data_IF_947361537346
#
_entry.id   IF_947361537346
#
_cell.length_a   1.000
_cell.length_b   1.000
_cell.length_c   1.000
_cell.angle_alpha   90.00
_cell.angle_beta   90.00
_cell.angle_gamma   90.00
#
_symmetry.space_group_name_H-M   'P 1'
#
loop_
_entity.id
_entity.type
_entity.pdbx_description
1 polymer ?
#
# COMPACT_ATOMS: atom_id res chain seq x y z
N UNK A 1 15.03 -1.27 1.37
CA UNK A 1 14.21 -0.63 0.49
C UNK A 1 12.95 -1.34 0.28
N UNK A 2 12.48 -2.38 -0.03
CA UNK A 2 10.84 -2.34 0.27
C UNK A 2 10.35 -2.18 1.95
N UNK A 3 11.30 -2.70 2.67
CA UNK A 3 10.83 -2.74 4.02
C UNK A 3 10.60 -1.17 4.51
N UNK A 4 11.94 -0.31 3.97
CA UNK A 4 11.52 1.43 4.33
C UNK A 4 10.64 1.83 3.78
N UNK A 5 10.09 1.49 2.05
CA UNK A 5 8.82 1.85 1.54
C UNK A 5 7.49 1.56 2.74
N UNK A 6 7.45 0.53 3.52
CA UNK A 6 6.48 0.01 4.40
C UNK A 6 6.77 0.31 5.81
N UNK A 7 7.71 1.29 6.03
CA UNK A 7 8.30 1.81 7.49
C UNK A 7 7.33 3.37 7.40
N UNK A 8 7.80 3.95 6.39
CA UNK A 8 7.22 5.12 5.49
C UNK A 8 5.72 5.44 5.63
N UNK A 9 5.30 4.33 4.82
CA UNK A 9 4.03 4.15 4.48
C UNK A 9 2.94 4.38 5.65
N UNK A 10 3.38 3.21 6.84
CA UNK A 10 2.74 2.99 7.82
C UNK A 10 2.75 3.90 9.03
N UNK A 11 4.14 4.54 9.32
CA UNK A 11 4.29 6.22 9.91
C UNK A 11 2.88 7.23 9.48
N UNK A 12 2.77 7.22 8.41
CA UNK A 12 2.46 7.98 7.65
C UNK A 12 0.70 7.70 7.56
N UNK A 13 0.09 6.57 7.71
CA UNK A 13 -1.05 5.91 8.19
C UNK A 13 -1.24 5.82 9.55
N UNK A 14 -0.48 5.87 10.50
CA UNK A 14 -0.56 6.30 11.48
C UNK A 14 -0.94 7.56 11.74
N UNK A 15 0.06 8.49 11.20
CA UNK A 15 -0.26 10.21 11.82
C UNK A 15 -1.60 10.22 11.20
N UNK A 16 -2.42 9.33 10.16
CA UNK A 16 -3.62 9.77 9.65
C UNK A 16 -4.62 9.15 10.85
N UNK A 17 -4.07 8.83 11.83
CA UNK A 17 -5.09 7.61 12.91
C UNK A 17 -5.53 6.34 12.63
N UNK A 18 -4.78 5.87 11.40
CA UNK A 18 -4.95 3.94 11.74
C UNK A 18 -3.74 3.40 12.56
N UNK A 19 -4.44 2.86 14.05
CA UNK A 19 -3.17 2.66 14.90
C UNK A 19 -2.16 1.60 14.02
N UNK A 20 -2.96 0.16 13.47
CA UNK A 20 -2.32 -0.79 13.33
C UNK A 20 -2.41 -1.39 11.99
N UNK A 21 -1.93 0.18 10.80
CA UNK A 21 -1.95 -0.06 9.91
C UNK A 21 -2.48 -1.88 9.15
N UNK A 22 -3.16 -2.15 8.36
CA UNK A 22 -3.40 -3.41 7.16
C UNK A 22 -2.30 -2.93 5.92
N UNK A 23 -0.86 -3.86 5.70
CA UNK A 23 -0.19 -4.19 4.48
C UNK A 23 -0.17 -5.08 3.79
N UNK A 24 -1.12 -4.88 2.83
CA UNK A 24 -1.00 -5.83 1.70
C UNK A 24 0.09 -5.81 0.79
N UNK A 25 1.16 -6.87 0.65
CA UNK A 25 2.26 -6.70 -0.38
C UNK A 25 1.30 -7.64 -2.01
N UNK A 26 1.31 -6.56 -2.74
CA UNK A 26 0.84 -7.23 -3.99
C UNK A 26 1.75 -7.75 -4.65
N UNK A 27 0.92 -8.82 -5.70
CA UNK A 27 1.61 -9.88 -6.67
C UNK A 27 0.21 -9.98 -7.57
N UNK A 28 0.67 -10.47 -8.56
CA UNK A 28 -0.44 -11.29 -9.98
C UNK A 28 -1.48 -12.30 -9.00
N UNK A 29 -0.49 -13.07 -8.49
CA UNK A 29 -1.31 -14.54 -7.63
C UNK A 29 -1.37 -14.33 -6.38
N UNK A 30 -1.61 -15.43 -5.19
CA UNK A 30 -1.68 -15.58 -4.02
C UNK A 30 -0.32 -16.89 -3.43
N UNK A 31 0.02 -17.35 -4.77
CA UNK A 31 0.63 -18.99 -4.33
C UNK A 31 2.40 -17.91 -4.92
N UNK A 32 3.17 -18.42 -3.72
CA UNK A 32 4.49 -18.43 -3.88
C UNK A 32 5.11 -19.19 -5.64
N UNK A 33 5.79 -18.36 -6.22
CA UNK A 33 5.95 -18.90 -7.59
C UNK A 33 7.59 -18.24 -7.79
N UNK A 34 8.40 -19.18 -7.68
CA UNK A 34 9.58 -18.56 -8.08
C UNK A 34 10.22 -17.96 -9.50
N UNK A 35 9.14 -18.54 -10.27
CA UNK A 35 9.30 -17.25 -11.56
C UNK A 35 8.86 -16.06 -11.76
N UNK A 36 7.92 -15.78 -10.29
CA UNK A 36 7.33 -14.51 -10.47
C UNK A 36 7.96 -13.39 -8.95
N UNK A 37 9.14 -12.84 -9.45
CA UNK A 37 9.70 -12.39 -8.06
C UNK A 37 9.35 -11.77 -6.70
N UNK A 38 7.48 -11.24 -7.38
CA UNK A 38 7.38 -10.16 -6.73
C UNK A 38 6.52 -10.97 -5.55
N UNK A 39 6.18 -12.29 -5.85
CA UNK A 39 5.56 -13.40 -4.70
C UNK A 39 6.43 -13.82 -4.07
N UNK A 40 7.93 -13.79 -4.32
CA UNK A 40 8.82 -14.07 -3.44
C UNK A 40 9.33 -12.73 -2.26
N UNK A 41 9.26 -11.68 -2.78
CA UNK A 41 9.27 -10.47 -2.24
C UNK A 41 8.04 -10.73 -1.34
N UNK A 42 7.14 -10.62 -1.56
CA UNK A 42 6.44 -10.66 -0.94
C UNK A 42 6.10 -11.60 0.36
N UNK A 43 6.16 -12.75 -0.01
CA UNK A 43 6.17 -13.59 1.21
C UNK A 43 7.31 -14.10 2.16
N UNK A 44 8.59 -12.66 1.90
CA UNK A 44 9.80 -12.56 2.29
C UNK A 44 9.35 -11.26 3.77
N UNK A 45 8.62 -10.31 2.96
CA UNK A 45 7.84 -8.76 3.32
C UNK A 45 7.33 -10.00 4.71
N UNK A 46 5.94 -10.51 4.14
CA UNK A 46 4.76 -11.18 5.48
C UNK A 46 6.08 -11.94 6.55
N UNK A 47 7.00 -12.75 5.95
CA UNK A 47 7.85 -13.39 7.09
C UNK A 47 8.86 -12.61 7.90
N UNK A 48 9.15 -11.36 7.05
CA UNK A 48 9.79 -10.42 8.31
C UNK A 48 8.97 -9.98 8.95
N UNK A 49 7.68 -9.39 8.99
CA UNK A 49 6.61 -9.06 9.77
C UNK A 49 6.29 -10.01 11.17
N UNK A 50 5.98 -11.29 10.97
CA UNK A 50 5.43 -12.16 11.62
C UNK A 50 6.71 -12.78 12.24
N UNK A 51 8.19 -12.01 12.54
CA UNK A 51 8.65 -12.03 12.95
C UNK A 51 9.50 -10.59 13.96
N UNK A 52 8.67 -10.00 13.78
CA UNK A 52 9.28 -8.79 14.15
C UNK A 52 9.73 -7.49 13.44
N UNK A 53 10.35 -7.69 12.66
CA UNK A 53 11.71 -7.18 12.16
C UNK A 53 10.90 -6.11 11.18
N UNK A 54 9.61 -6.32 10.84
CA UNK A 54 8.42 -5.01 10.20
C UNK A 54 7.19 -4.70 11.63
N UNK A 55 7.34 -3.66 11.99
CA UNK A 55 6.34 -3.31 13.27
C UNK A 55 5.18 -2.06 13.16
N UNK A 56 4.52 -1.85 14.33
CA UNK A 56 3.41 -0.96 14.09
C UNK A 56 2.25 -1.71 13.21
N UNK A 57 2.51 -2.34 12.48
CA UNK A 57 1.56 -3.03 11.27
C UNK A 57 1.51 -4.16 11.43
N UNK A 58 -0.10 -4.39 10.49
CA UNK A 58 -0.13 -6.20 10.11
C UNK A 58 0.83 -6.22 8.72
N UNK A 59 1.50 -7.16 8.11
CA UNK A 59 1.81 -7.16 6.78
C UNK A 59 1.56 -8.31 6.33
N UNK A 60 0.74 -8.47 5.37
CA UNK A 60 0.63 -10.30 4.41
C UNK A 60 0.81 -9.64 3.01
N UNK A 61 0.93 -11.08 2.32
CA UNK A 61 1.53 -11.37 0.98
C UNK A 61 1.87 -12.34 0.52
N UNK A 62 2.18 -12.68 -0.96
CA UNK A 62 1.31 -12.34 -2.07
C UNK A 62 0.24 -12.20 -1.98
N UNK A 63 -0.55 -11.13 -2.20
CA UNK A 63 -1.88 -10.83 -2.08
C UNK A 63 -2.20 -9.99 -3.48
N UNK A 64 -3.03 -10.60 -4.62
CA UNK A 64 -3.80 -10.36 -6.39
C UNK A 64 -5.04 -8.54 -5.04
N UNK A 65 -5.22 -8.13 -5.96
CA UNK A 65 -5.72 -6.61 -5.68
C UNK A 65 -7.36 -6.93 -5.16
N UNK A 66 -7.95 -7.95 -5.60
CA UNK A 66 -9.02 -8.24 -5.68
C UNK A 66 -8.90 -9.06 -4.13
N UNK A 67 -8.22 -9.33 -3.55
CA UNK A 67 -7.57 -10.12 -2.17
C UNK A 67 -7.62 -9.29 -1.01
N UNK A 68 -6.93 -7.97 -1.74
CA UNK A 68 -6.33 -6.94 -0.42
C UNK A 68 -7.35 -6.04 0.00
N UNK A 69 -8.31 -5.68 -1.30
CA UNK A 69 -9.91 -5.20 -1.18
C UNK A 69 -11.27 -5.81 -1.04
N UNK A 70 -11.55 -6.82 -0.94
CA UNK A 70 -12.50 -7.88 -0.78
C UNK A 70 -12.66 -8.61 0.03
N UNK A 71 -13.13 -8.53 1.12
CA UNK A 71 -12.97 -9.55 2.00
C UNK A 71 -14.41 -11.01 1.96
N UNK A 72 -14.87 -11.15 0.48
CA UNK A 72 -15.90 -11.72 0.03
C UNK A 72 -15.25 -12.60 -0.93
N UNK A 73 -14.52 -12.08 -1.24
CA UNK A 73 -12.94 -12.60 -2.36
C UNK A 73 -12.22 -13.38 -1.65
N UNK A 74 -11.90 -12.79 -0.71
CA UNK A 74 -11.23 -13.67 0.24
C UNK A 74 -11.32 -15.10 1.23
N UNK A 75 -12.95 -14.82 1.36
CA UNK A 75 -13.85 -15.86 1.88
C UNK A 75 -13.46 -16.94 0.22
N UNK A 76 -14.16 -16.30 -0.73
CA UNK A 76 -14.31 -17.61 -1.69
C UNK A 76 -13.12 -18.28 -2.44
N UNK A 77 -12.08 -17.22 -1.92
CA UNK A 77 -10.31 -18.25 -2.24
C UNK A 77 -9.91 -18.60 -1.24
N UNK A 78 -10.70 -18.99 -0.02
CA UNK A 78 -10.13 -19.74 1.34
C UNK A 78 -8.75 -18.39 2.32
N UNK A 79 -8.88 -17.69 1.60
CA UNK A 79 -7.48 -16.88 2.68
C UNK A 79 -7.75 -16.61 3.70
N UNK A 80 -6.46 -16.95 4.67
CA UNK A 80 -7.20 -17.01 6.11
C UNK A 80 -5.54 -15.90 6.21
N UNK A 81 -6.13 -14.35 6.18
CA UNK A 81 -5.19 -13.13 6.74
C UNK A 81 -6.33 -12.35 7.44
N UNK A 82 -5.03 -11.19 8.22
CA UNK A 82 -5.63 -10.47 8.97
C UNK A 82 -5.94 -9.32 8.28
N UNK A 83 -4.91 -8.90 6.45
CA UNK A 83 -5.21 -8.12 5.89
C UNK A 83 -6.00 -8.39 4.98
N UNK A 84 -6.07 -9.61 4.00
CA UNK A 84 -7.20 -9.91 3.41
C UNK A 84 -8.31 -9.11 3.84
N UNK A 85 -8.67 -8.46 2.03
CA UNK A 85 -10.22 -7.70 2.33
C UNK A 85 -10.07 -6.65 3.50
N UNK A 86 -9.07 -6.04 3.83
CA UNK A 86 -9.06 -5.07 4.62
C UNK A 86 -7.89 -4.31 5.10
N UNK A 87 -7.02 -4.32 4.04
CA UNK A 87 -6.06 -3.74 3.69
C UNK A 87 -6.32 -1.80 3.89
N UNK A 88 -5.02 -1.47 4.53
CA UNK A 88 -5.10 -0.26 4.62
C UNK A 88 -4.17 0.85 3.45
N UNK A 89 -3.23 -0.39 3.43
CA UNK A 89 -2.26 0.48 2.68
C UNK A 89 -1.58 -1.50 1.41
N UNK A 90 -1.42 -0.97 0.18
CA UNK A 90 -1.25 -1.63 -0.85
C UNK A 90 0.62 -0.93 -1.29
N UNK A 91 1.47 -2.14 -0.98
CA UNK A 91 2.68 -2.26 -1.98
C UNK A 91 2.72 -2.73 -2.96
N UNK A 92 2.82 -2.19 -3.86
CA UNK A 92 2.89 -2.44 -5.08
C UNK A 92 4.11 -3.14 -5.62
N UNK A 93 4.51 -4.09 -6.39
CA UNK A 93 5.52 -5.06 -6.59
C UNK A 93 6.55 -3.62 -7.39
N UNK A 94 6.00 -2.68 -8.18
CA UNK A 94 6.73 -1.63 -8.77
C UNK A 94 6.16 -0.32 -9.29
N UNK A 95 6.80 0.65 -9.82
CA UNK A 95 6.33 1.98 -9.79
C UNK A 95 5.50 2.15 -11.12
N UNK A 96 5.40 1.10 -12.86
CA UNK A 96 3.97 0.83 -13.21
C UNK A 96 2.85 0.56 -13.15
N UNK A 97 2.60 -0.40 -11.96
CA UNK A 97 1.80 -1.36 -11.16
C UNK A 97 1.11 0.08 -10.05
N UNK A 98 2.17 0.68 -9.34
CA UNK A 98 1.37 1.42 -8.96
C UNK A 98 0.91 2.72 -9.10
N UNK A 99 1.94 3.00 -10.77
CA UNK A 99 0.84 4.62 -11.06
C UNK A 99 -0.32 4.22 -12.20
N UNK A 100 -0.03 2.90 -12.71
CA UNK A 100 -1.79 2.28 -13.17
C UNK A 100 -2.59 2.37 -11.98
N UNK A 101 -2.19 1.54 -10.99
CA UNK A 101 -3.45 1.42 -9.88
C UNK A 101 -3.96 2.91 -9.51
N UNK A 102 -2.88 4.26 -9.38
CA UNK A 102 -3.47 4.94 -8.59
C UNK A 102 -4.58 5.84 -10.17
N UNK A 103 -4.08 5.53 -11.03
CA UNK A 103 -4.82 6.26 -12.18
C UNK A 103 -6.05 5.76 -12.55
N UNK A 104 -6.38 4.29 -12.53
CA UNK A 104 -7.27 3.53 -12.34
C UNK A 104 -8.64 3.78 -11.49
N UNK A 105 -7.82 4.07 -10.21
CA UNK A 105 -8.46 4.43 -9.00
C UNK A 105 -9.04 5.45 -9.16
N UNK A 106 -8.34 7.19 -9.55
CA UNK A 106 -8.62 8.58 -9.77
C UNK A 106 -10.00 8.26 -11.35
N UNK A 107 -8.96 7.96 -12.32
CA UNK A 107 -10.31 8.19 -13.23
C UNK A 107 -10.81 6.97 -14.01
N UNK A 108 -11.01 5.93 -13.05
CA UNK A 108 -12.34 4.84 -13.60
C UNK A 108 -12.76 4.75 -11.80
N UNK A 109 -12.54 5.01 -11.29
CA UNK A 109 -13.05 4.64 -9.59
C UNK A 109 -13.26 5.99 -9.12
N UNK A 110 -13.15 7.24 -9.71
CA UNK A 110 -13.31 8.47 -9.20
C UNK A 110 -13.21 8.96 -7.88
N UNK A 111 -12.02 8.20 -7.52
CA UNK A 111 -11.77 8.39 -6.04
C UNK A 111 -10.56 9.56 -6.50
N UNK A 112 -10.96 10.53 -5.08
CA UNK A 112 -9.96 11.64 -4.85
C UNK A 112 -8.61 11.15 -4.18
N UNK A 113 -7.44 12.01 -4.38
CA UNK A 113 -6.32 11.32 -4.06
C UNK A 113 -5.04 12.78 -3.79
N UNK A 114 -4.57 12.35 -3.06
CA UNK A 114 -3.11 12.94 -2.18
C UNK A 114 -2.05 12.60 -2.37
N UNK A 115 -1.01 13.07 -2.48
CA UNK A 115 0.49 12.49 -3.04
C UNK A 115 1.85 13.52 -2.14
N UNK A 116 2.52 12.37 -1.88
CA UNK A 116 3.65 13.04 -1.13
C UNK A 116 5.09 12.34 -1.58
N UNK A 117 6.30 12.93 -1.29
CA UNK A 117 7.49 11.86 -0.73
C UNK A 117 7.56 11.90 0.48
N UNK A 118 7.52 10.60 0.63
CA UNK A 118 8.15 10.18 2.56
C UNK A 118 9.57 9.68 2.33
N UNK A 119 10.32 9.97 4.29
CA UNK A 119 11.44 9.46 3.77
C UNK A 119 12.46 10.49 4.63
N UNK A 120 11.97 11.81 3.86
CA UNK A 120 13.19 13.06 3.89
C UNK A 120 12.69 13.40 5.73
N UNK A 121 13.81 14.49 5.59
CA UNK A 121 13.37 15.05 7.46
C UNK A 121 12.04 15.78 7.19
N UNK A 122 10.92 16.17 6.49
CA UNK A 122 10.23 16.38 5.95
C UNK A 122 9.36 16.15 4.59
N UNK A 123 8.16 16.11 4.37
CA UNK A 123 7.42 15.56 3.72
C UNK A 123 7.49 16.41 2.54
N UNK A 124 7.62 15.61 1.11
CA UNK A 124 7.66 16.62 0.06
C UNK A 124 6.56 17.02 -0.83
N UNK A 125 5.81 17.86 -0.69
CA UNK A 125 4.27 17.50 -1.93
C UNK A 125 4.96 17.88 -3.53
N UNK A 126 4.95 16.37 -4.47
CA UNK A 126 5.06 16.26 -5.39
C UNK A 126 4.01 15.99 -5.83
N UNK A 127 3.68 16.41 -7.43
CA UNK A 127 2.27 17.11 -7.99
C UNK A 127 2.56 16.58 -9.55
N UNK A 128 1.58 15.74 -10.06
CA UNK A 128 1.25 15.31 -11.46
C UNK A 128 0.53 16.72 -12.48
N UNK A 129 1.35 17.36 -13.09
CA UNK A 129 1.01 18.31 -14.21
C UNK A 129 -0.63 17.89 -14.79
N UNK A 130 -1.45 16.83 -14.42
CA UNK A 130 -2.66 16.71 -14.97
C UNK A 130 -3.32 16.57 -13.07
N UNK A 131 -2.92 16.97 -12.34
CA UNK A 131 -3.36 16.98 -10.83
C UNK A 131 -4.52 18.16 -11.16
N UNK A 132 -5.86 17.91 -10.42
CA UNK A 132 -7.14 19.19 -10.16
C UNK A 132 -6.55 19.62 -9.15
N UNK A 133 -6.96 20.86 -8.97
CA UNK A 133 -6.97 21.88 -7.91
C UNK A 133 -7.14 21.60 -6.75
N UNK A 134 -8.22 20.01 -6.51
CA UNK A 134 -8.48 19.29 -5.30
C UNK A 134 -7.33 18.61 -4.42
N UNK A 135 -7.07 17.55 -6.13
CA UNK A 135 -5.96 16.55 -5.57
C UNK A 135 -4.71 17.68 -4.70
N UNK A 136 -4.13 18.66 -5.28
CA UNK A 136 -2.94 19.48 -4.87
C UNK A 136 -3.41 20.09 -3.32
N UNK A 137 -4.52 20.37 -3.15
CA UNK A 137 -5.05 20.75 -1.68
C UNK A 137 -4.85 19.68 -1.08
N UNK A 138 -5.07 18.83 -1.26
CA UNK A 138 -5.10 17.14 -0.66
C UNK A 138 -3.83 16.91 -0.63
N UNK A 139 -2.95 17.28 -1.07
CA UNK A 139 -1.83 16.80 -0.78
C UNK A 139 -0.81 17.71 0.13
N UNK A 140 -1.32 18.97 -0.23
CA UNK A 140 -0.84 19.58 0.89
C UNK A 140 -1.26 19.24 2.17
N UNK A 141 -2.67 19.83 2.27
CA UNK A 141 -3.01 19.00 3.51
C UNK A 141 -2.20 17.63 4.17
N UNK A 142 -2.43 16.84 3.40
CA UNK A 142 -1.30 15.31 3.84
C UNK A 142 -0.09 15.89 4.05
N UNK A 143 0.70 17.05 3.58
CA UNK A 143 1.76 16.92 4.09
C UNK A 143 1.89 17.77 5.06
N UNK A 144 1.21 18.80 5.60
CA UNK A 144 0.83 19.22 6.67
C UNK A 144 0.67 18.13 7.84
N UNK A 145 -0.61 17.00 7.73
CA UNK A 145 -0.89 16.35 8.73
C UNK A 145 0.32 15.10 9.25
N UNK A 146 1.47 14.86 8.01
CA UNK A 146 2.62 13.80 8.16
C UNK A 146 3.78 14.73 8.77
N UNK A 147 3.53 15.69 9.06
CA UNK A 147 4.86 16.70 9.61
C UNK A 147 5.34 16.17 11.18
#
# INVERSE_FOLDING_TARGET
AKVDIINNAVEISQKLGVEKPKVAVLAAIEVLNPEMPDTIDASHLAKMADRGQIKGCLVDGPLALDLAVSAEAAAHKKIKSQVAGEADIFLTPEIASGNMLVKGLIYLGGAQAAGIIAGAAKPVVMLSRADSKQQKLNSIALGVVSC
#
